data_IF_133397111280
#
_entry.id   IF_133397111280
#
_cell.length_a   1.000
_cell.length_b   1.000
_cell.length_c   1.000
_cell.angle_alpha   90.00
_cell.angle_beta   90.00
_cell.angle_gamma   90.00
#
_symmetry.space_group_name_H-M   'P 1'
#
loop_
_entity.id
_entity.type
_entity.pdbx_description
1 polymer ?
#
# COMPACT_ATOMS: atom_id res chain seq x y z
N UNK A 1 10.01 21.57 13.85
CA UNK A 1 11.41 21.25 14.62
C UNK A 1 12.11 19.96 13.63
N UNK A 2 13.26 20.71 12.92
CA UNK A 2 13.92 19.78 12.06
C UNK A 2 14.50 18.78 13.49
N UNK A 3 14.05 17.24 13.03
CA UNK A 3 15.04 16.34 13.69
C UNK A 3 16.45 16.41 13.26
N UNK A 4 17.22 16.77 13.43
CA UNK A 4 18.42 16.88 12.64
C UNK A 4 19.04 15.44 13.49
N UNK A 5 19.10 14.09 12.58
CA UNK A 5 19.71 13.52 12.91
C UNK A 5 21.69 13.99 12.54
N UNK A 6 22.41 13.24 13.61
CA UNK A 6 23.42 13.88 13.58
C UNK A 6 24.22 13.49 12.22
N UNK A 7 24.66 14.35 11.73
CA UNK A 7 25.23 14.34 9.88
C UNK A 7 26.00 12.77 9.86
N UNK A 8 26.51 11.90 10.55
CA UNK A 8 26.93 10.86 10.68
C UNK A 8 25.95 9.56 11.09
N UNK A 9 25.24 9.51 11.69
CA UNK A 9 24.01 8.57 11.68
C UNK A 9 24.53 7.80 10.45
N UNK A 10 24.94 6.85 10.41
CA UNK A 10 25.32 5.98 9.42
C UNK A 10 24.48 4.67 9.29
N UNK A 11 23.14 4.91 7.99
CA UNK A 11 22.34 3.59 8.21
C UNK A 11 22.80 2.86 8.23
N UNK A 12 22.98 2.28 9.13
CA UNK A 12 23.93 0.45 9.48
C UNK A 12 22.57 -0.13 9.22
N UNK A 13 22.23 -1.06 8.78
CA UNK A 13 21.36 -2.28 8.88
C UNK A 13 21.75 -3.25 9.48
N UNK A 14 21.45 -3.85 10.75
CA UNK A 14 21.79 -5.37 11.06
C UNK A 14 22.05 -6.03 10.26
N UNK A 15 23.29 -6.78 10.15
CA UNK A 15 23.61 -8.30 10.07
C UNK A 15 22.78 -9.43 10.34
N UNK A 16 21.67 -9.24 9.35
CA UNK A 16 20.65 -10.24 9.28
C UNK A 16 20.86 -11.40 7.93
N UNK A 17 20.79 -12.43 8.37
CA UNK A 17 20.70 -13.64 7.57
C UNK A 17 19.46 -13.61 6.64
N UNK A 18 20.05 -13.41 5.10
CA UNK A 18 19.06 -13.18 4.26
C UNK A 18 18.78 -14.25 3.12
N UNK A 19 17.69 -14.04 2.54
CA UNK A 19 17.27 -15.65 1.30
C UNK A 19 18.24 -14.49 -0.13
N UNK A 20 19.08 -14.86 -0.30
CA UNK A 20 19.63 -14.40 -1.71
C UNK A 20 18.13 -15.25 -2.98
N UNK A 21 17.32 -14.30 -3.43
CA UNK A 21 16.47 -14.28 -4.08
C UNK A 21 16.66 -13.27 -5.57
N UNK A 22 18.03 -12.90 -5.93
CA UNK A 22 18.73 -12.27 -6.96
C UNK A 22 18.89 -12.51 -8.22
N UNK A 23 18.78 -14.00 -8.35
CA UNK A 23 18.50 -14.82 -9.48
C UNK A 23 16.85 -14.16 -9.86
N UNK A 24 15.80 -14.09 -9.18
CA UNK A 24 14.60 -14.01 -9.86
C UNK A 24 14.80 -12.35 -10.58
N UNK A 25 13.37 -12.14 -11.62
CA UNK A 25 13.26 -11.37 -12.22
C UNK A 25 12.14 -10.13 -11.45
N UNK A 26 12.76 -9.82 -10.80
CA UNK A 26 12.01 -8.93 -10.16
C UNK A 26 11.32 -7.29 -10.37
N UNK A 27 10.26 -6.69 -10.86
CA UNK A 27 9.52 -5.82 -11.48
C UNK A 27 9.00 -4.54 -10.59
N UNK A 28 9.61 -3.52 -10.23
CA UNK A 28 8.94 -2.56 -9.51
C UNK A 28 8.17 -1.74 -11.05
N UNK A 29 6.82 -1.65 -10.30
CA UNK A 29 5.80 -0.69 -11.21
C UNK A 29 5.40 0.06 -10.79
N UNK A 30 5.71 1.29 -11.12
CA UNK A 30 5.26 2.85 -10.31
C UNK A 30 5.47 4.04 -11.66
N UNK A 31 4.98 5.38 -10.85
CA UNK A 31 4.81 6.11 -11.96
C UNK A 31 6.32 6.72 -12.36
N UNK A 32 6.48 7.26 -13.44
CA UNK A 32 7.51 7.52 -14.14
C UNK A 32 8.61 8.49 -13.36
N UNK A 33 7.67 9.13 -12.43
CA UNK A 33 8.30 10.13 -11.49
C UNK A 33 8.78 9.58 -9.95
N UNK A 34 9.05 8.74 -9.91
CA UNK A 34 8.72 7.77 -8.87
C UNK A 34 10.46 7.45 -8.11
N UNK A 35 10.71 7.89 -7.45
CA UNK A 35 12.30 7.53 -6.65
C UNK A 35 12.35 6.68 -5.78
N UNK A 36 11.23 6.45 -4.96
CA UNK A 36 11.08 5.25 -3.70
C UNK A 36 10.27 4.75 -3.90
N UNK A 37 10.35 3.43 -5.01
CA UNK A 37 9.66 1.92 -4.77
C UNK A 37 9.35 1.32 -3.68
N UNK A 38 8.24 1.16 -2.94
CA UNK A 38 7.98 0.30 -2.11
C UNK A 38 8.26 -1.34 -2.33
N UNK A 39 7.78 -1.70 -3.28
CA UNK A 39 7.38 -2.87 -3.67
C UNK A 39 7.85 -3.43 -4.91
N UNK A 40 7.57 -4.68 -5.51
CA UNK A 40 8.40 -5.24 -6.83
C UNK A 40 7.67 -6.77 -6.42
N UNK A 41 7.60 -7.41 -7.67
CA UNK A 41 6.80 -8.20 -7.99
C UNK A 41 7.49 -9.54 -9.17
N UNK A 42 7.76 -10.55 -8.66
CA UNK A 42 8.17 -11.59 -9.52
C UNK A 42 7.13 -13.21 -9.38
N UNK A 43 7.64 -13.80 -10.01
CA UNK A 43 7.39 -14.64 -10.37
C UNK A 43 8.42 -16.16 -10.69
N UNK A 44 8.78 -17.49 -9.62
CA UNK A 44 9.49 -18.69 -9.87
C UNK A 44 8.48 -19.48 -10.54
N UNK A 45 8.14 -20.06 -11.63
CA UNK A 45 7.58 -21.11 -11.73
C UNK A 45 6.24 -20.76 -11.70
N UNK A 46 5.52 -21.48 -10.88
CA UNK A 46 4.02 -21.27 -10.37
C UNK A 46 3.73 -20.53 -8.79
N UNK A 47 5.34 -20.29 -8.38
CA UNK A 47 5.15 -19.25 -7.18
C UNK A 47 5.13 -17.98 -7.43
N UNK A 48 4.16 -17.09 -6.89
CA UNK A 48 4.40 -16.32 -7.02
C UNK A 48 5.23 -15.39 -5.71
N UNK A 49 5.90 -14.18 -5.96
CA UNK A 49 7.03 -13.47 -4.74
C UNK A 49 6.20 -11.72 -4.81
N UNK A 50 6.06 -11.37 -3.79
CA UNK A 50 5.64 -10.38 -3.37
C UNK A 50 6.70 -9.81 -2.67
N UNK A 51 7.74 -8.42 -2.96
CA UNK A 51 9.29 -8.25 -2.51
C UNK A 51 8.45 -6.74 -1.54
N UNK A 52 8.53 -5.86 -0.47
CA UNK A 52 8.52 -4.99 0.32
C UNK A 52 9.88 -4.50 0.52
N UNK A 53 10.04 -2.95 0.78
CA UNK A 53 11.59 -2.67 0.68
C UNK A 53 11.30 -2.94 2.50
N UNK A 54 12.88 -3.68 3.10
CA UNK A 54 12.75 -3.56 4.19
C UNK A 54 13.38 -2.65 5.12
N UNK A 55 12.50 -1.58 5.54
CA UNK A 55 12.37 -0.75 6.29
C UNK A 55 12.38 -0.88 8.17
N UNK A 56 11.88 -2.26 8.41
CA UNK A 56 12.10 -2.40 9.98
C UNK A 56 13.57 -2.79 10.42
N UNK A 57 14.40 -3.30 9.26
CA UNK A 57 15.26 -3.66 10.13
C UNK A 57 16.03 -2.42 10.21
N UNK A 58 16.23 -1.10 9.38
CA UNK A 58 16.82 0.33 10.14
C UNK A 58 15.82 1.03 11.49
N UNK A 59 14.60 0.86 11.26
CA UNK A 59 13.89 1.32 11.94
C UNK A 59 13.38 0.00 13.22
N UNK A 60 14.02 0.29 14.03
CA UNK A 60 13.62 -0.50 15.43
C UNK A 60 12.44 0.18 16.40
N UNK A 61 11.60 -1.18 16.49
CA UNK A 61 10.90 -0.50 17.66
C UNK A 61 11.23 0.38 19.12
N UNK A 62 10.24 1.38 19.48
CA UNK A 62 10.85 2.12 20.13
C UNK A 62 12.37 2.70 20.47
N UNK A 63 12.47 2.94 19.17
CA UNK A 63 13.66 4.04 18.40
C UNK A 63 13.41 5.31 18.39
N UNK A 64 13.91 6.21 18.34
CA UNK A 64 13.64 7.83 18.04
C UNK A 64 12.88 7.78 16.81
N UNK A 65 13.41 6.96 16.11
CA UNK A 65 12.84 6.82 14.70
C UNK A 65 11.48 6.14 14.46
N UNK A 66 11.11 5.10 14.83
CA UNK A 66 9.96 4.34 15.39
C UNK A 66 8.72 5.63 15.86
N UNK A 67 9.22 6.13 17.31
CA UNK A 67 8.61 7.09 17.63
C UNK A 67 8.23 8.29 16.89
N UNK A 68 9.11 8.48 16.20
CA UNK A 68 9.03 10.03 15.23
C UNK A 68 7.84 9.55 14.05
N UNK A 69 7.86 8.18 13.24
CA UNK A 69 7.31 7.76 12.30
C UNK A 69 5.66 7.21 13.19
N UNK A 70 5.14 6.94 14.35
CA UNK A 70 4.16 7.18 14.90
C UNK A 70 3.44 8.11 15.16
N UNK A 71 4.29 9.45 15.69
CA UNK A 71 3.36 10.32 15.74
C UNK A 71 3.19 11.11 14.36
N UNK A 72 3.83 10.51 13.32
CA UNK A 72 3.99 11.23 12.24
C UNK A 72 2.46 10.49 11.50
N UNK A 73 2.20 8.97 11.44
CA UNK A 73 1.64 8.25 10.96
C UNK A 73 1.59 8.27 9.54
N UNK A 74 1.57 8.85 8.74
CA UNK A 74 1.64 8.81 7.52
C UNK A 74 2.28 9.86 6.58
N UNK A 75 3.46 9.42 5.83
CA UNK A 75 3.55 10.43 4.52
C UNK A 75 1.69 11.65 4.47
N UNK A 76 2.94 13.00 4.76
CA UNK A 76 1.20 14.25 4.05
C UNK A 76 1.69 14.60 2.67
N UNK A 77 1.23 14.18 2.21
CA UNK A 77 0.77 14.68 0.03
C UNK A 77 0.02 15.51 -0.06
N UNK A 78 0.42 17.07 0.23
CA UNK A 78 -0.44 18.00 -0.51
C UNK A 78 0.29 18.54 -1.99
N UNK A 79 -0.74 19.08 -2.57
CA UNK A 79 -0.70 19.20 -3.96
C UNK A 79 1.03 19.77 -4.24
N UNK A 80 1.35 20.93 -3.42
CA UNK A 80 2.05 21.75 -3.71
C UNK A 80 4.02 20.64 -2.89
N UNK A 81 3.79 19.96 -1.76
CA UNK A 81 5.38 19.50 -1.40
C UNK A 81 4.85 18.07 -0.76
N UNK A 82 5.60 17.77 -0.23
CA UNK A 82 5.61 16.58 0.61
C UNK A 82 6.02 16.66 2.13
N UNK A 83 5.66 16.06 2.73
CA UNK A 83 6.38 15.99 4.47
C UNK A 83 6.39 14.23 4.59
N UNK A 84 7.53 14.15 4.59
CA UNK A 84 7.99 12.40 4.68
C UNK A 84 7.27 11.52 6.12
N UNK A 85 6.69 11.01 6.37
CA UNK A 85 7.19 10.36 7.40
C UNK A 85 8.57 9.53 7.99
N UNK A 86 9.60 9.34 7.39
CA UNK A 86 11.01 9.15 7.98
C UNK A 86 11.66 10.16 6.97
N UNK A 87 12.76 10.03 7.35
CA UNK A 87 13.67 10.96 6.96
C UNK A 87 14.10 10.32 5.25
N UNK A 88 14.15 11.71 4.21
CA UNK A 88 14.06 11.31 2.86
C UNK A 88 15.46 10.44 2.73
N UNK A 89 16.43 10.43 3.44
CA UNK A 89 17.86 9.74 3.42
C UNK A 89 17.65 7.98 3.54
N UNK A 90 16.94 8.15 4.63
CA UNK A 90 16.49 6.42 5.04
C UNK A 90 15.25 5.76 3.87
N UNK A 91 14.59 6.74 3.62
CA UNK A 91 13.75 6.18 2.29
C UNK A 91 14.31 5.63 0.80
N UNK A 92 15.57 6.79 0.73
CA UNK A 92 16.39 6.37 -0.81
C UNK A 92 17.32 4.90 -0.09
N UNK A 93 17.75 4.84 1.20
CA UNK A 93 18.41 3.84 1.67
C UNK A 93 17.69 2.29 1.47
N UNK A 94 16.20 2.77 1.67
CA UNK A 94 15.15 1.44 1.62
C UNK A 94 14.51 1.52 0.40
N UNK A 95 14.68 1.84 -0.83
CA UNK A 95 14.05 1.99 -1.63
C UNK A 95 14.60 0.83 -2.55
N UNK A 96 13.67 -0.23 -3.55
CA UNK A 96 13.92 -0.67 -3.89
C UNK A 96 14.56 -0.54 -5.62
N UNK A 97 15.54 -1.28 -5.77
CA UNK A 97 16.12 -1.00 -7.26
C UNK A 97 17.20 0.29 -7.15
N UNK A 98 17.30 0.99 -6.06
CA UNK A 98 18.07 2.30 -6.08
C UNK A 98 19.65 2.15 -6.15
N UNK A 99 19.80 0.68 -5.79
CA UNK A 99 21.62 0.32 -6.16
C UNK A 99 21.55 -1.35 -6.53
N UNK A 100 22.40 -1.67 -7.08
CA UNK A 100 22.65 -3.39 -7.61
C UNK A 100 21.89 -4.39 -6.86
N UNK A 101 21.72 -4.25 -5.61
CA UNK A 101 20.66 -5.26 -4.94
C UNK A 101 19.90 -4.22 -3.63
N UNK A 102 18.89 -5.30 -3.72
CA UNK A 102 18.20 -4.04 -2.38
C UNK A 102 17.47 -5.47 -1.29
N UNK A 103 17.53 -4.74 -0.23
CA UNK A 103 16.55 -5.28 1.31
C UNK A 103 15.61 -5.76 0.93
N UNK A 104 14.97 -6.86 1.05
CA UNK A 104 13.38 -6.63 0.99
C UNK A 104 13.02 -7.83 1.81
N UNK A 105 11.30 -7.66 2.24
CA UNK A 105 10.80 -8.77 2.92
C UNK A 105 10.33 -9.52 2.06
N UNK A 106 10.22 -10.31 1.35
CA UNK A 106 10.06 -11.42 0.59
C UNK A 106 9.24 -12.44 0.99
N UNK A 107 7.64 -11.98 0.27
CA UNK A 107 6.37 -13.06 0.56
C UNK A 107 6.28 -13.74 -0.38
N UNK A 108 6.47 -15.40 -0.59
CA UNK A 108 5.81 -16.43 -1.45
C UNK A 108 4.97 -16.71 -0.98
N UNK A 109 4.34 -17.50 -2.30
CA UNK A 109 2.91 -18.10 -2.26
C UNK A 109 2.56 -19.09 -3.46
N UNK A 110 1.57 -19.84 -3.60
CA UNK A 110 0.78 -20.53 -4.32
C UNK A 110 -0.68 -20.42 -4.39
N UNK A 111 -1.19 -20.73 -5.32
CA UNK A 111 -2.80 -20.44 -5.29
C UNK A 111 -2.79 -22.19 -5.76
N UNK A 112 -3.82 -22.91 -4.91
CA UNK A 112 -4.38 -24.01 -5.33
C UNK A 112 -6.46 -23.69 -5.18
N UNK A 113 -6.35 -23.55 -6.42
CA UNK A 113 -7.78 -22.78 -6.92
C UNK A 113 -7.65 -21.06 -6.63
N UNK A 114 -8.49 -20.79 -5.72
CA UNK A 114 -8.43 -19.57 -4.96
C UNK A 114 -7.84 -19.32 -3.48
N UNK A 115 -7.59 -20.20 -3.01
CA UNK A 115 -7.25 -20.65 -1.49
C UNK A 115 -5.46 -20.19 -1.71
N UNK A 116 -4.71 -19.52 -0.60
CA UNK A 116 -3.59 -19.43 -0.66
C UNK A 116 -2.84 -20.71 -0.09
N UNK A 117 -1.93 -21.10 -0.77
CA UNK A 117 -0.81 -22.40 0.28
C UNK A 117 0.16 -22.50 0.06
N UNK A 118 1.26 -22.62 0.45
CA UNK A 118 2.55 -22.80 0.67
C UNK A 118 3.37 -21.25 0.79
N UNK A 119 2.98 -20.96 1.86
CA UNK A 119 3.03 -19.57 2.07
C UNK A 119 4.52 -19.48 2.81
N UNK A 120 5.82 -18.87 2.51
CA UNK A 120 7.14 -18.14 2.94
C UNK A 120 7.54 -17.16 3.19
N UNK A 121 7.86 -16.28 4.18
CA UNK A 121 8.35 -14.91 4.12
C UNK A 121 9.54 -15.10 4.66
N UNK A 122 10.28 -14.59 3.79
CA UNK A 122 11.89 -14.20 4.06
C UNK A 122 12.49 -12.78 4.48
N UNK A 123 13.28 -12.31 5.13
CA UNK A 123 14.05 -11.64 4.86
C UNK A 123 14.80 -11.96 3.56
N UNK A 124 15.37 -10.79 2.93
CA UNK A 124 15.61 -11.38 1.39
C UNK A 124 16.69 -10.47 0.58
N UNK A 125 17.40 -10.89 -0.31
CA UNK A 125 18.38 -9.95 -0.91
C UNK A 125 17.76 -9.75 -2.58
N UNK A 126 17.26 -8.72 -3.16
CA UNK A 126 16.63 -9.06 -4.77
C UNK A 126 16.96 -7.80 -5.24
N UNK A 127 17.19 -8.12 -6.85
CA UNK A 127 17.28 -7.44 -7.69
C UNK A 127 16.58 -6.90 -8.55
N UNK A 128 16.33 -5.59 -8.53
CA UNK A 128 15.00 -4.60 -9.22
C UNK A 128 14.83 -4.40 -10.32
N UNK A 129 14.03 -4.59 -11.22
CA UNK A 129 14.09 -3.53 -12.95
C UNK A 129 12.81 -2.95 -12.35
N UNK A 130 13.13 -1.34 -12.65
CA UNK A 130 12.06 -0.38 -12.62
C UNK A 130 10.96 -0.01 -13.69
N UNK A 131 9.97 -0.26 -13.77
CA UNK A 131 9.01 -0.20 -15.17
C UNK A 131 7.77 1.00 -14.61
N UNK A 132 7.77 1.81 -15.53
CA UNK A 132 6.49 2.93 -15.42
C UNK A 132 5.64 1.94 -15.66
N UNK A 133 4.18 2.43 -15.23
CA UNK A 133 3.04 2.15 -15.39
C UNK A 133 2.35 2.09 -16.86
N UNK A 134 2.73 3.54 -17.87
CA UNK A 134 2.44 3.51 -19.01
C UNK A 134 3.65 2.30 -19.47
N UNK A 135 4.88 2.00 -19.43
CA UNK A 135 5.74 0.87 -20.14
C UNK A 135 5.22 -0.54 -19.80
N UNK A 136 4.76 -0.92 -18.64
CA UNK A 136 4.14 -1.67 -18.25
C UNK A 136 2.89 -2.28 -19.11
N UNK A 137 1.98 -0.93 -19.68
CA UNK A 137 0.45 -1.42 -19.89
C UNK A 137 0.88 -1.70 -21.33
N UNK A 138 2.15 -0.74 -21.93
CA UNK A 138 2.10 -1.04 -23.45
C UNK A 138 2.68 -2.65 -24.13
N UNK A 139 3.76 -3.52 -22.96
CA UNK A 139 3.79 -4.85 -23.14
C UNK A 139 3.49 -5.61 -21.87
N UNK A 140 2.02 -5.44 -21.73
CA UNK A 140 1.33 -6.45 -20.82
C UNK A 140 1.05 -7.62 -21.07
N UNK A 141 1.27 -7.92 -22.66
CA UNK A 141 0.03 -9.37 -22.93
C UNK A 141 1.34 -9.87 -23.75
N UNK A 142 2.36 -8.94 -23.91
CA UNK A 142 4.01 -9.63 -24.69
C UNK A 142 5.00 -10.03 -23.48
N UNK A 143 5.16 -9.73 -22.58
CA UNK A 143 5.76 -9.60 -22.05
C UNK A 143 5.50 -10.98 -20.75
N UNK A 144 6.37 -12.21 -20.98
CA UNK A 144 5.89 -13.30 -19.94
C UNK A 144 5.38 -13.09 -18.91
N UNK A 145 6.33 -12.60 -17.63
CA UNK A 145 6.04 -12.60 -16.36
C UNK A 145 4.70 -11.73 -15.86
N UNK A 146 5.00 -10.58 -17.05
CA UNK A 146 3.61 -9.41 -16.57
C UNK A 146 2.39 -9.92 -17.36
N UNK A 147 2.04 -10.80 -18.07
CA UNK A 147 1.32 -11.76 -18.16
C UNK A 147 0.47 -12.55 -17.30
N UNK A 148 1.65 -13.39 -16.78
CA UNK A 148 1.28 -14.55 -15.96
C UNK A 148 0.74 -13.71 -14.26
N UNK A 149 1.32 -12.75 -13.79
CA UNK A 149 1.17 -11.67 -12.91
C UNK A 149 0.13 -11.34 -13.07
N UNK A 150 -0.96 -10.94 -14.20
CA UNK A 150 -2.04 -10.21 -14.42
C UNK A 150 -3.35 -11.27 -14.48
N UNK A 151 -2.99 -12.10 -15.24
CA UNK A 151 -3.77 -13.44 -14.77
C UNK A 151 -3.77 -13.78 -13.54
N UNK A 152 -3.17 -13.96 -12.56
CA UNK A 152 -3.24 -14.31 -10.93
C UNK A 152 -4.24 -12.99 -10.99
N UNK A 153 -3.51 -11.32 -10.92
CA UNK A 153 -4.48 -10.22 -10.26
C UNK A 153 -5.87 -10.39 -11.17
N UNK A 154 -6.34 -11.05 -11.85
CA UNK A 154 -7.62 -10.91 -12.56
C UNK A 154 -8.42 -12.33 -11.91
N UNK A 155 -7.68 -13.19 -11.52
CA UNK A 155 -8.42 -14.42 -10.68
C UNK A 155 -8.34 -14.16 -9.27
N UNK A 156 -7.88 -13.59 -8.83
CA UNK A 156 -8.03 -13.37 -7.70
C UNK A 156 -8.66 -11.81 -7.20
N UNK A 157 -8.75 -11.43 -8.19
CA UNK A 157 -10.39 -9.57 -8.05
C UNK A 157 -11.58 -10.82 -8.52
N UNK A 158 -11.95 -11.48 -9.47
CA UNK A 158 -12.72 -11.98 -9.59
C UNK A 158 -13.11 -12.91 -8.46
N UNK A 159 -12.29 -13.71 -7.28
CA UNK A 159 -12.50 -14.41 -6.05
C UNK A 159 -12.90 -13.61 -5.15
N UNK A 160 -12.10 -12.38 -4.84
CA UNK A 160 -13.03 -11.44 -4.10
C UNK A 160 -14.38 -10.91 -4.54
N UNK A 161 -14.90 -10.61 -5.54
CA UNK A 161 -16.27 -9.93 -6.32
C UNK A 161 -17.15 -10.99 -5.91
N UNK A 162 -16.43 -12.36 -5.69
CA UNK A 162 -17.31 -13.78 -5.47
C UNK A 162 -17.83 -13.53 -4.15
N UNK A 163 -16.93 -13.19 -3.32
CA UNK A 163 -17.33 -12.89 -1.65
C UNK A 163 -16.99 -11.93 -1.39
N UNK A 164 -17.90 -10.93 -2.47
CA UNK A 164 -18.78 -9.87 -1.89
C UNK A 164 -18.02 -8.09 -1.88
N UNK A 165 -16.72 -8.39 -2.67
CA UNK A 165 -16.20 -7.65 -2.90
C UNK A 165 -16.84 -6.13 -3.32
N UNK A 166 -16.77 -4.89 -3.17
CA UNK A 166 -17.36 -3.69 -3.67
C UNK A 166 -16.79 -2.77 -4.33
N UNK A 167 -16.31 -2.63 -5.56
CA UNK A 167 -15.22 -1.35 -5.94
C UNK A 167 -16.71 -0.28 -6.79
N UNK A 168 -16.34 0.90 -6.17
CA UNK A 168 -17.01 1.91 -7.32
C UNK A 168 -16.62 2.54 -7.98
N UNK A 169 -16.55 3.02 -8.90
CA UNK A 169 -15.70 3.55 -9.93
C UNK A 169 -16.43 5.28 -9.50
N UNK A 170 -15.75 5.82 -9.19
CA UNK A 170 -15.59 7.47 -9.02
C UNK A 170 -14.61 8.07 -9.42
N UNK A 171 -14.68 8.90 -10.18
CA UNK A 171 -13.91 9.70 -10.65
C UNK A 171 -12.57 10.38 -10.03
N UNK A 172 -11.69 9.76 -9.80
CA UNK A 172 -10.72 10.58 -9.04
C UNK A 172 -9.85 11.44 -9.72
N UNK A 173 -9.01 12.06 -9.17
CA UNK A 173 -8.18 13.80 -10.02
C UNK A 173 -7.09 13.45 -9.18
N UNK A 174 -5.70 13.73 -10.09
CA UNK A 174 -4.42 13.83 -9.56
C UNK A 174 -4.70 15.55 -9.60
N UNK A 175 -4.39 16.12 -7.95
CA UNK A 175 -4.08 17.85 -8.17
C UNK A 175 -2.67 17.99 -7.74
N UNK A 176 -1.93 18.53 -9.11
CA UNK A 176 -0.67 18.86 -8.40
C UNK A 176 0.35 20.67 -8.72
N UNK A 177 0.62 21.33 -8.25
CA UNK A 177 1.46 22.82 -8.46
C UNK A 177 2.17 22.56 -8.76
N UNK A 178 3.23 23.43 -9.76
CA UNK A 178 4.56 23.52 -10.34
C UNK A 178 4.63 24.76 -10.96
N UNK A 179 5.49 25.54 -10.74
CA UNK A 179 5.74 26.72 -10.84
C UNK A 179 4.53 27.91 -10.50
N UNK A 180 4.11 27.44 -9.41
CA UNK A 180 2.61 28.26 -8.79
C UNK A 180 1.16 28.52 -9.43
N UNK A 181 1.49 27.21 -10.76
CA UNK A 181 0.27 27.02 -11.71
C UNK A 181 -0.25 25.31 -10.85
N UNK A 182 -1.75 25.59 -11.11
CA UNK A 182 -2.35 24.35 -10.46
C UNK A 182 -3.14 23.69 -11.78
N UNK A 183 -2.24 22.21 -11.13
CA UNK A 183 -2.84 20.88 -12.73
C UNK A 183 -3.70 20.38 -12.23
N UNK A 184 -4.44 20.21 -12.61
CA UNK A 184 -5.68 18.68 -12.32
C UNK A 184 -5.63 17.98 -13.67
N UNK A 185 -5.72 16.59 -13.63
CA UNK A 185 -5.31 15.68 -14.21
C UNK A 185 -6.81 14.49 -13.72
N UNK A 186 -7.49 14.13 -14.65
CA UNK A 186 -7.92 12.80 -14.40
C UNK A 186 -7.12 11.92 -14.22
N UNK A 187 -7.64 10.95 -12.96
CA UNK A 187 -6.39 9.73 -12.62
C UNK A 187 -7.02 8.72 -13.73
N UNK A 188 -6.21 8.11 -14.70
CA UNK A 188 -6.75 7.19 -15.77
C UNK A 188 -6.30 5.85 -15.46
N UNK A 189 -6.98 4.81 -14.92
CA UNK A 189 -7.24 3.37 -15.06
C UNK A 189 -6.50 2.71 -15.85
N UNK A 190 -5.42 2.06 -15.36
CA UNK A 190 -4.55 1.13 -16.28
C UNK A 190 -4.60 -0.05 -15.68
N UNK A 191 -4.32 -1.29 -16.92
CA UNK A 191 -3.97 -2.70 -16.71
C UNK A 191 -3.26 -3.02 -15.17
N UNK A 192 -1.69 -1.75 -15.78
CA UNK A 192 -0.91 -2.03 -14.52
C UNK A 192 -0.90 -1.36 -12.91
N UNK A 193 -1.71 -0.72 -12.82
CA UNK A 193 -2.60 -0.09 -11.84
C UNK A 193 -3.00 -0.82 -11.06
N UNK A 194 -3.99 -1.57 -11.70
CA UNK A 194 -5.12 -2.39 -10.98
C UNK A 194 -3.98 -3.96 -11.15
N UNK A 195 -2.96 -4.43 -11.67
CA UNK A 195 -2.11 -5.73 -11.03
C UNK A 195 -1.60 -5.07 -10.29
N UNK A 196 -0.63 -4.54 -9.81
CA UNK A 196 0.45 -3.83 -8.76
C UNK A 196 -0.90 -3.67 -7.39
N UNK A 197 -2.33 -3.16 -7.95
CA UNK A 197 -3.24 -3.03 -6.63
C UNK A 197 -3.38 -3.79 -6.61
N UNK A 198 -3.75 -5.19 -7.51
CA UNK A 198 -4.40 -6.41 -6.69
C UNK A 198 -3.08 -7.45 -6.00
N UNK A 199 -1.61 -6.90 -6.31
CA UNK A 199 -0.83 -7.73 -5.65
C UNK A 199 -0.58 -7.26 -3.98
N UNK A 200 -0.75 -6.05 -4.29
CA UNK A 200 -0.83 -5.28 -2.94
C UNK A 200 -1.87 -6.24 -1.97
N UNK A 201 -3.11 -6.26 -2.71
CA UNK A 201 -3.92 -7.02 -2.10
C UNK A 201 -3.94 -8.40 -1.37
N UNK A 202 -3.04 -9.35 -2.49
CA UNK A 202 -2.82 -10.17 -1.94
C UNK A 202 -1.53 -10.72 -0.92
N UNK A 203 -0.59 -9.50 -1.25
CA UNK A 203 0.25 -9.71 0.13
C UNK A 203 -0.15 -9.39 1.69
N UNK A 204 -0.97 -8.47 1.97
CA UNK A 204 -1.62 -7.99 2.60
C UNK A 204 -2.92 -9.53 3.33
N UNK A 205 -3.30 -9.81 2.49
CA UNK A 205 -4.12 -11.30 2.39
C UNK A 205 -3.09 -12.55 2.90
N UNK A 206 -2.27 -12.34 2.66
CA UNK A 206 -1.17 -13.47 2.73
C UNK A 206 -0.61 -13.30 3.90
N UNK A 207 -0.21 -12.04 4.60
CA UNK A 207 0.75 -11.52 5.73
C UNK A 207 -0.43 -11.73 6.40
N UNK A 208 -1.46 -12.17 6.67
CA UNK A 208 -2.54 -11.81 7.85
C UNK A 208 -3.06 -13.12 7.99
N UNK A 209 -2.75 -14.24 6.76
CA UNK A 209 -2.79 -15.17 7.09
C UNK A 209 -1.85 -16.37 7.44
N UNK A 210 -0.16 -15.94 7.60
CA UNK A 210 0.29 -16.27 8.04
C UNK A 210 1.00 -15.76 9.70
N UNK A 211 0.13 -15.32 9.84
CA UNK A 211 0.32 -14.26 10.86
C UNK A 211 -0.67 -14.91 11.90
N UNK A 212 -1.76 -15.51 11.39
CA UNK A 212 -3.04 -15.78 12.44
C UNK A 212 -2.65 -17.47 12.74
N UNK A 213 -1.85 -18.40 11.65
CA UNK A 213 -1.60 -19.50 11.63
C UNK A 213 0.20 -19.28 12.45
N UNK A 214 0.97 -18.47 12.91
CA UNK A 214 2.17 -18.13 13.36
C UNK A 214 1.89 -17.52 15.08
N UNK A 215 0.43 -17.08 15.50
CA UNK A 215 0.06 -16.56 16.17
C UNK A 215 0.65 -15.17 16.53
N UNK A 216 1.09 -14.46 15.30
CA UNK A 216 1.61 -12.85 15.53
C UNK A 216 0.60 -11.46 15.97
N UNK A 217 0.99 -11.09 16.62
CA UNK A 217 -0.02 -9.97 17.12
C UNK A 217 0.37 -9.13 15.51
N UNK A 218 -1.17 -8.36 15.31
CA UNK A 218 -0.89 -7.47 13.91
C UNK A 218 -2.02 -6.70 13.86
N UNK A 219 -1.65 -5.44 13.53
CA UNK A 219 -2.55 -4.31 13.19
C UNK A 219 -3.58 -4.72 12.06
N UNK A 220 -4.58 -5.53 12.20
CA UNK A 220 -5.62 -6.14 10.94
C UNK A 220 -6.71 -4.67 10.70
N UNK A 221 -6.62 -4.18 9.15
CA UNK A 221 -8.19 -3.65 8.97
C UNK A 221 -9.29 -4.67 8.76
N UNK A 222 -10.41 -3.98 8.71
CA UNK A 222 -11.11 -5.12 9.44
C UNK A 222 -12.81 -3.77 9.18
N UNK A 223 -13.54 -4.12 8.07
CA UNK A 223 -14.44 -3.14 7.43
C UNK A 223 -16.04 -4.13 7.53
N UNK A 224 -16.83 -3.79 8.10
CA UNK A 224 -18.59 -4.17 8.41
C UNK A 224 -19.20 -4.60 6.45
N UNK A 225 -19.98 -5.00 6.64
CA UNK A 225 -20.66 -5.18 5.34
C UNK A 225 -21.48 -4.20 5.47
N UNK A 226 -21.63 -3.27 4.35
CA UNK A 226 -22.24 -1.71 4.13
C UNK A 226 -23.51 -2.22 4.04
N UNK A 227 -24.43 -1.22 3.83
CA UNK A 227 -25.58 -1.08 3.53
C UNK A 227 -26.24 -0.27 2.43
N UNK A 228 -26.44 -1.25 1.25
CA UNK A 228 -26.39 -0.90 0.35
C UNK A 228 -27.96 -2.05 -0.64
N UNK A 229 -28.72 -1.05 -1.58
CA UNK A 229 -29.69 -1.32 -1.99
C UNK A 229 -29.46 -2.53 -3.54
N UNK A 230 -29.96 -3.71 -3.16
CA UNK A 230 -30.56 -4.83 -4.09
C UNK A 230 -29.61 -3.79 -6.01
N UNK A 231 -30.49 -3.01 -5.87
CA UNK A 231 -30.38 -2.12 -7.39
C UNK A 231 -28.87 -1.54 -7.56
N UNK A 232 -27.92 -1.52 -6.54
CA UNK A 232 -27.07 -1.19 -6.53
C UNK A 232 -25.96 -1.91 -6.67
N UNK A 233 -26.29 -3.15 -6.14
CA UNK A 233 -25.73 -4.51 -6.09
C UNK A 233 -25.34 -4.88 -7.49
N UNK A 234 -26.54 -5.06 -8.07
CA UNK A 234 -27.32 -5.85 -8.98
C UNK A 234 -26.38 -4.82 -10.72
N UNK A 235 -26.10 -3.20 -10.30
CA UNK A 235 -25.85 -2.67 -11.75
C UNK A 235 -24.37 -1.97 -10.75
N UNK A 236 -23.55 -2.56 -9.88
CA UNK A 236 -22.50 -2.05 -9.45
C UNK A 236 -21.39 -1.46 -10.20
N UNK A 237 -21.04 -2.23 -11.50
CA UNK A 237 -20.48 -1.97 -12.64
C UNK A 237 -20.70 -0.63 -13.88
N UNK A 238 -22.41 -0.53 -14.06
CA UNK A 238 -22.74 0.57 -14.99
C UNK A 238 -23.43 1.81 -13.94
N UNK A 239 -23.30 1.96 -12.97
CA UNK A 239 -23.84 3.12 -11.99
C UNK A 239 -23.12 4.49 -12.94
N UNK A 240 -24.59 5.52 -12.96
CA UNK A 240 -24.37 6.42 -12.79
C UNK A 240 -23.29 7.19 -11.51
N UNK A 241 -22.30 8.23 -12.12
CA UNK A 241 -21.30 8.97 -11.38
C UNK A 241 -22.77 9.51 -9.91
N UNK A 242 -23.41 10.00 -10.12
CA UNK A 242 -24.80 10.20 -8.79
C UNK A 242 -24.92 9.16 -8.42
N UNK A 243 -25.21 8.00 -8.93
CA UNK A 243 -25.65 6.69 -8.33
C UNK A 243 -24.42 6.32 -7.33
N UNK A 244 -23.32 6.87 -8.13
CA UNK A 244 -22.33 5.66 -7.01
C UNK A 244 -21.57 6.71 -6.14
N UNK A 245 -21.91 7.84 -6.14
CA UNK A 245 -21.43 8.80 -5.14
C UNK A 245 -22.33 8.50 -3.92
N UNK A 246 -23.98 8.26 -4.45
CA UNK A 246 -24.85 7.61 -3.32
C UNK A 246 -24.39 6.42 -2.77
N UNK A 247 -24.44 5.65 -3.59
CA UNK A 247 -24.19 4.44 -3.03
C UNK A 247 -22.75 4.04 -2.55
N UNK A 248 -21.62 5.31 -2.36
CA UNK A 248 -20.35 5.27 -1.53
C UNK A 248 -20.64 5.95 -0.10
N UNK A 249 -22.01 6.31 0.61
CA UNK A 249 -22.86 6.17 1.42
C UNK A 249 -22.71 5.35 2.31
N UNK A 250 -23.05 4.48 1.85
CA UNK A 250 -23.16 2.84 2.22
C UNK A 250 -22.05 2.39 2.65
N UNK A 251 -21.08 2.42 2.50
CA UNK A 251 -19.71 1.59 3.53
C UNK A 251 -19.67 2.33 4.39
N UNK A 252 -19.46 0.94 5.65
CA UNK A 252 -19.37 1.20 6.75
C UNK A 252 -17.73 1.51 6.28
N UNK A 253 -16.87 2.49 7.55
CA UNK A 253 -15.86 2.71 8.08
C UNK A 253 -15.21 1.72 8.46
N UNK A 254 -13.95 1.48 7.69
CA UNK A 254 -12.96 0.33 7.98
C UNK A 254 -12.33 0.49 9.66
N UNK A 255 -11.87 -0.27 10.42
CA UNK A 255 -11.66 -0.30 11.96
C UNK A 255 -10.11 -0.75 11.79
N UNK A 256 -9.23 -0.76 12.52
CA UNK A 256 -8.18 -1.04 12.42
C UNK A 256 -8.15 -1.79 14.02
N UNK A 257 -8.22 -3.19 14.24
CA UNK A 257 -8.17 -4.25 15.35
C UNK A 257 -6.75 -5.05 15.26
N UNK A 258 -7.01 -5.54 16.62
CA UNK A 258 -5.63 -6.83 16.65
C UNK A 258 -6.25 -8.27 16.82
N UNK A 259 -7.91 -7.81 16.22
CA UNK A 259 -7.94 -9.31 16.10
C UNK A 259 -8.89 -9.62 14.62
N UNK A 260 -8.28 -10.54 14.20
CA UNK A 260 -8.71 -10.83 12.66
C UNK A 260 -10.03 -10.38 12.51
N UNK A 261 -11.17 -10.43 11.09
CA UNK A 261 -12.31 -10.16 11.02
C UNK A 261 -12.03 -9.66 9.39
N UNK A 262 -13.72 -10.01 9.22
CA UNK A 262 -13.84 -9.72 7.38
C UNK A 262 -13.34 -8.32 7.27
N UNK A 263 -13.28 -7.99 6.40
CA UNK A 263 -12.97 -6.98 5.56
C UNK A 263 -13.71 -6.99 4.45
N UNK A 264 -15.14 -6.47 4.24
CA UNK A 264 -16.18 -6.81 3.50
C UNK A 264 -15.88 -5.77 2.28
N UNK A 265 -15.48 -4.80 1.85
CA UNK A 265 -15.12 -4.13 1.31
C UNK A 265 -14.07 -4.38 -0.13
N UNK A 266 -12.87 -5.53 0.62
CA UNK A 266 -12.09 -6.15 -0.30
C UNK A 266 -12.68 -7.47 -0.42
N UNK A 267 -13.87 -8.10 0.22
CA UNK A 267 -14.49 -9.96 0.19
C UNK A 267 -12.90 -10.80 0.92
N UNK A 268 -12.31 -10.54 2.13
CA UNK A 268 -11.44 -10.96 2.32
C UNK A 268 -11.52 -11.14 3.79
N UNK A 269 -11.44 -12.26 4.24
CA UNK A 269 -11.96 -13.34 5.92
C UNK A 269 -10.84 -12.56 6.62
N UNK A 270 -9.40 -12.40 6.40
CA UNK A 270 -8.44 -11.12 7.09
C UNK A 270 -8.11 -10.41 6.03
N UNK A 271 -7.36 -9.36 6.40
CA UNK A 271 -6.28 -8.05 5.76
C UNK A 271 -6.12 -7.24 6.58
N UNK A 272 -4.27 -7.50 6.76
CA UNK A 272 -3.41 -6.17 7.18
C UNK A 272 -3.04 -5.27 5.88
N UNK A 273 -2.43 -4.07 6.29
CA UNK A 273 -1.81 -3.61 5.18
C UNK A 273 -0.24 -3.57 5.69
N UNK A 274 -0.05 -4.07 4.58
CA UNK A 274 2.06 -4.29 4.88
C UNK A 274 3.12 -3.84 3.96
N UNK A 275 2.28 -3.20 2.94
CA UNK A 275 3.02 -3.02 1.27
C UNK A 275 3.62 -1.41 1.28
N UNK A 276 3.50 -0.71 2.32
CA UNK A 276 4.35 0.90 2.32
C UNK A 276 4.51 1.19 3.56
N UNK A 277 6.37 0.12 4.14
CA UNK A 277 6.21 0.67 5.44
C UNK A 277 7.24 2.27 4.94
N UNK A 278 7.61 3.04 4.20
CA UNK A 278 8.27 4.26 4.10
C UNK A 278 7.13 5.15 4.44
N UNK A 279 6.08 4.57 4.06
CA UNK A 279 4.87 6.03 3.82
C UNK A 279 3.83 5.73 5.01
N UNK A 280 3.53 4.41 5.69
CA UNK A 280 2.78 4.47 6.45
C UNK A 280 3.19 3.01 7.81
N UNK A 281 2.94 4.59 8.99
CA UNK A 281 2.82 3.28 9.96
C UNK A 281 2.80 1.83 10.44
N UNK A 282 1.48 1.80 10.35
CA UNK A 282 0.81 0.43 9.78
C UNK A 282 1.83 -0.37 9.38
N UNK A 283 1.96 -0.14 8.35
CA UNK A 283 3.05 -0.83 7.46
C UNK A 283 4.14 -1.30 8.16
N UNK A 284 4.40 -0.22 8.77
CA UNK A 284 6.19 -0.38 9.45
C UNK A 284 5.77 -1.20 10.31
N UNK A 285 4.83 -0.88 11.77
CA UNK A 285 4.51 -1.69 12.68
C UNK A 285 4.62 -2.99 12.21
N UNK A 286 3.87 -3.47 10.67
CA UNK A 286 3.74 -5.19 10.58
C UNK A 286 5.16 -5.66 10.28
N UNK A 287 5.98 -5.17 9.82
CA UNK A 287 6.98 -5.19 9.24
C UNK A 287 7.90 -5.77 10.40
N UNK A 288 7.69 -4.35 11.63
CA UNK A 288 8.50 -5.05 12.58
C UNK A 288 8.24 -6.23 13.37
N UNK A 289 7.21 -6.73 13.21
CA UNK A 289 6.01 -7.63 13.99
C UNK A 289 7.18 -9.14 13.07
N UNK A 290 7.02 -9.19 11.60
CA UNK A 290 7.51 -9.83 10.86
C UNK A 290 9.14 -10.10 10.60
N UNK A 291 9.93 -8.97 11.12
CA UNK A 291 11.26 -8.81 11.39
C UNK A 291 11.88 -9.76 12.46
N UNK A 292 10.87 -9.29 13.73
CA UNK A 292 11.03 -9.78 15.12
C UNK A 292 10.88 -11.64 15.15
N UNK A 293 9.77 -12.09 14.57
CA UNK A 293 9.53 -13.34 14.43
C UNK A 293 10.28 -13.89 13.59
N UNK A 294 10.72 -13.57 12.27
CA UNK A 294 11.74 -14.24 11.05
C UNK A 294 13.23 -14.42 11.81
N UNK A 295 13.69 -12.89 12.79
CA UNK A 295 14.54 -13.15 13.53
C UNK A 295 14.93 -14.04 15.06
N UNK A 296 13.61 -14.64 15.08
CA UNK A 296 13.44 -15.20 16.64
C UNK A 296 13.41 -14.61 17.50
N UNK A 297 13.24 -13.10 17.54
CA UNK A 297 13.21 -12.40 18.65
C UNK A 297 11.28 -12.00 19.21
N UNK A 298 11.19 -11.77 20.26
CA UNK A 298 10.04 -11.46 20.74
C UNK A 298 9.32 -10.90 20.04
N UNK A 299 7.78 -11.06 19.35
CA UNK A 299 7.10 -10.05 19.07
C UNK A 299 6.33 -9.56 20.02
N UNK A 300 5.78 -8.06 19.90
CA UNK A 300 4.89 -7.70 20.80
C UNK A 300 3.31 -8.25 20.61
N UNK A 301 2.99 -8.35 22.16
CA UNK A 301 1.12 -8.49 22.02
C UNK A 301 0.53 -7.36 21.63
N UNK A 302 -0.69 -8.05 21.26
CA UNK A 302 -2.00 -7.38 21.46
C UNK A 302 -2.00 -6.33 22.25
N UNK A 303 -1.74 -6.00 23.61
CA UNK A 303 -1.78 -4.74 24.29
C UNK A 303 -0.99 -3.59 23.51
N UNK A 304 0.31 -4.10 23.85
CA UNK A 304 1.37 -3.51 23.12
C UNK A 304 1.19 -2.58 21.27
N UNK A 305 0.49 -3.67 20.42
CA UNK A 305 -0.24 -3.30 19.19
C UNK A 305 -1.01 -2.26 19.64
N UNK A 306 -2.01 -2.92 20.29
CA UNK A 306 -3.29 -1.56 20.33
C UNK A 306 -2.56 -0.21 20.90
N UNK A 307 -1.94 -0.04 21.58
CA UNK A 307 -1.34 1.23 22.12
C UNK A 307 -0.66 1.91 21.17
N UNK A 308 0.11 1.28 20.19
CA UNK A 308 0.85 1.87 18.83
C UNK A 308 -0.50 2.21 17.76
N UNK A 309 -1.06 1.68 17.72
CA UNK A 309 -2.57 1.81 17.20
C UNK A 309 -3.15 2.92 17.31
N UNK A 310 -3.43 3.15 18.80
CA UNK A 310 -4.12 4.33 19.39
C UNK A 310 -3.21 5.38 19.09
N UNK A 311 -2.28 5.45 19.75
CA UNK A 311 -0.96 6.60 19.66
C UNK A 311 -1.12 6.81 17.87
N UNK A 312 -1.23 6.32 16.84
CA UNK A 312 -1.03 6.67 15.46
C UNK A 312 -2.13 6.99 15.21
N UNK A 313 -3.78 6.73 15.54
CA UNK A 313 -5.21 7.04 15.36
C UNK A 313 -5.29 8.83 15.92
N UNK A 314 -4.63 8.95 17.23
CA UNK A 314 -4.47 10.71 17.72
C UNK A 314 -4.02 11.35 16.18
N UNK A 315 -3.49 11.21 15.19
CA UNK A 315 -2.57 11.71 14.52
C UNK A 315 -3.27 12.13 13.19
N UNK A 316 -3.95 10.98 12.49
CA UNK A 316 -4.51 10.46 11.41
C UNK A 316 -5.59 11.21 10.98
N UNK A 317 -6.41 12.02 11.74
CA UNK A 317 -7.63 12.68 11.32
C UNK A 317 -7.40 14.26 10.88
N UNK A 318 -5.92 14.44 11.88
CA UNK A 318 -5.77 15.74 11.34
C UNK A 318 -4.37 15.45 10.22
N UNK A 319 -3.93 14.43 9.55
CA UNK A 319 -3.61 14.29 8.96
C UNK A 319 -4.45 14.50 7.34
N UNK A 320 -5.57 14.08 7.58
CA UNK A 320 -6.31 13.55 6.45
C UNK A 320 -7.07 14.60 6.01
N UNK A 321 -7.62 15.63 7.43
CA UNK A 321 -8.15 17.13 7.73
C UNK A 321 -6.99 18.07 6.60
N UNK A 322 -5.71 17.80 6.70
CA UNK A 322 -5.02 18.60 6.27
C UNK A 322 -5.07 18.62 4.37
N UNK A 323 -4.76 17.17 4.35
CA UNK A 323 -4.65 16.62 2.83
C UNK A 323 -5.98 17.43 2.04
N UNK A 324 -7.53 16.82 2.61
CA UNK A 324 -8.43 17.47 2.03
C UNK A 324 -8.69 19.17 1.89
N UNK A 325 -8.21 19.32 3.28
CA UNK A 325 -8.26 20.97 3.12
C UNK A 325 -7.18 21.30 2.33
N UNK A 326 -6.04 21.07 1.83
CA UNK A 326 -5.10 21.56 0.89
C UNK A 326 -5.91 21.40 -0.77
N UNK A 327 -6.24 19.99 -1.22
CA UNK A 327 -6.54 19.58 -1.92
C UNK A 327 -7.63 20.39 -2.61
N UNK A 328 -8.82 20.80 -1.73
CA UNK A 328 -9.88 21.45 -1.82
C UNK A 328 -9.54 23.27 -2.23
N UNK A 329 -8.13 23.98 -1.30
CA UNK A 329 -7.63 24.41 -1.50
C UNK A 329 -7.18 24.75 -3.21
N UNK A 330 -6.69 24.33 -3.76
CA UNK A 330 -5.93 24.16 -4.88
C UNK A 330 -7.00 23.90 -5.94
N UNK A 331 -8.21 23.09 -5.94
CA UNK A 331 -8.85 22.92 -6.64
C UNK A 331 -10.08 24.45 -6.86
N UNK A 332 -10.19 25.12 -5.76
CA UNK A 332 -10.61 26.62 -5.43
C UNK A 332 -10.09 27.35 -6.33
N UNK A 333 -8.80 27.37 -6.31
CA UNK A 333 -7.60 28.02 -6.87
C UNK A 333 -7.63 27.56 -8.54
N UNK A 334 -7.60 26.51 -8.57
CA UNK A 334 -7.70 26.23 -10.28
C UNK A 334 -8.77 26.92 -10.82
N UNK A 335 -10.06 26.73 -10.15
CA UNK A 335 -11.34 27.25 -10.88
C UNK A 335 -11.00 28.89 -10.64
N UNK A 336 -10.67 29.28 -9.54
CA UNK A 336 -10.38 30.65 -10.04
C UNK A 336 -9.26 31.20 -11.49
N UNK A 337 -8.19 30.80 -11.21
CA UNK A 337 -7.49 30.95 -12.66
C UNK A 337 -8.01 30.46 -13.85
N UNK A 338 -9.19 29.59 -14.23
CA UNK A 338 -9.89 29.32 -15.19
C UNK A 338 -11.03 29.61 -15.19
N UNK A 339 -11.18 30.79 -14.99
CA UNK A 339 -12.91 31.27 -15.20
C UNK A 339 -13.94 30.70 -15.98
N UNK A 340 -13.21 30.43 -17.30
CA UNK A 340 -14.47 30.37 -18.14
C UNK A 340 -14.58 28.44 -18.20
N UNK A 341 -14.19 27.98 -16.85
CA UNK A 341 -14.56 26.45 -17.52
C UNK A 341 -15.88 26.14 -16.71
N UNK A 342 -16.02 24.90 -17.56
CA UNK A 342 -17.32 25.06 -17.33
C UNK A 342 -17.17 23.16 -17.29
N UNK A 343 -17.87 22.16 -16.64
CA UNK A 343 -18.40 21.20 -16.26
C UNK A 343 -19.80 20.57 -15.74
N UNK A 344 -19.97 19.50 -15.44
CA UNK A 344 -20.71 18.81 -14.69
C UNK A 344 -20.73 18.77 -13.62
N UNK A 345 -21.60 18.71 -12.60
CA UNK A 345 -21.48 18.62 -11.04
C UNK A 345 -22.85 17.66 -10.44
N UNK A 346 -22.35 16.90 -9.23
CA UNK A 346 -23.08 16.03 -8.12
C UNK A 346 -23.82 16.84 -6.90
N UNK A 347 -24.65 16.88 -7.14
CA UNK A 347 -25.47 18.50 -6.42
C UNK A 347 -25.88 17.12 -4.94
#
# INVERSE_FOLDING_TARGET
HKVYLDEEAQVESKEISRKDLTHLTCLAIDNSDSSDADDAISIDGDKLWIHIADVASYVEIDSELDIFAQKRASNLYLPDQIFHMLPPELSSACSLGASGSSNAISIGLRFDGSEISDIEIHLSEIKVTNMSYEDADKVMNEHEILSKLNNIAISHKAFRNDNGAIKLNLPSVDVKVKDEKVFIRPQEDSNSRELVAEMMVIAGRTIAQFAIENNISLPYLTQETGNFSKDVIDNIQNLTIAKAFEASRGFKRSKITVKPSVHSGLGLSAYTSATSPMRRYLDLLVQQQLVRFLSNQPTLDDNAVKERIKAMNSSMPKVNKAIRQSIDHFKCLYLKQNNSWEGEGVI
#
